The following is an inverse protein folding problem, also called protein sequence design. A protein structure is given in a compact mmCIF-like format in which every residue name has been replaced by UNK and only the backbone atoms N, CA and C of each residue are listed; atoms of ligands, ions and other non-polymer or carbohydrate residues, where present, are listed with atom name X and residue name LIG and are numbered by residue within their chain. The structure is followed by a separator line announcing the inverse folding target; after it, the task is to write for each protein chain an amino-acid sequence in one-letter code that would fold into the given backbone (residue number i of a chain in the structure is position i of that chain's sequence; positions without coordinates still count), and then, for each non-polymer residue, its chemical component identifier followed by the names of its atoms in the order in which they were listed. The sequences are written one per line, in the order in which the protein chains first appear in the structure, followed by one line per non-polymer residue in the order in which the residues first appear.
data_IF_212103026967
#
_entry.id   IF_212103026967
#
_cell.length_a   1.000
_cell.length_b   1.000
_cell.length_c   1.000
_cell.angle_alpha   90.00
_cell.angle_beta   90.00
_cell.angle_gamma   90.00
#
_symmetry.space_group_name_H-M   'P 1'
#
loop_
_entity.id
_entity.type
_entity.pdbx_description
1 polymer ?
#
# COMPACT_ATOMS: atom_id res chain seq x y z
N UNK A 1 33.99 -6.51 32.90
CA UNK A 1 33.99 -5.33 31.73
C UNK A 1 33.96 -6.06 30.14
N UNK A 2 34.71 -6.93 29.34
CA UNK A 2 34.01 -7.23 28.64
C UNK A 2 32.51 -7.88 28.42
N UNK A 3 31.92 -8.59 29.06
CA UNK A 3 30.64 -9.32 28.86
C UNK A 3 29.34 -8.41 28.96
N UNK A 4 29.44 -6.93 29.75
CA UNK A 4 28.58 -6.01 29.98
C UNK A 4 28.19 -5.06 28.33
N UNK A 5 29.67 -4.86 27.72
CA UNK A 5 29.38 -4.77 26.83
C UNK A 5 28.91 -5.74 25.45
N UNK A 6 28.97 -6.79 25.53
CA UNK A 6 28.72 -7.64 24.32
C UNK A 6 26.80 -7.93 24.86
N UNK A 7 26.10 -7.45 26.30
CA UNK A 7 25.31 -7.74 26.38
C UNK A 7 24.59 -6.34 25.97
N UNK A 8 25.00 -5.05 25.96
CA UNK A 8 24.67 -3.78 25.28
C UNK A 8 24.85 -4.08 23.87
N UNK A 9 25.76 -4.52 23.14
CA UNK A 9 25.57 -4.84 21.63
C UNK A 9 24.29 -5.78 20.90
N UNK A 10 24.27 -6.89 21.59
CA UNK A 10 23.05 -7.93 21.34
C UNK A 10 21.89 -6.65 21.46
N UNK A 11 21.92 -6.39 22.90
CA UNK A 11 20.23 -5.56 23.25
C UNK A 11 20.47 -4.51 22.01
N UNK A 12 21.22 -3.37 21.49
CA UNK A 12 21.00 -2.68 20.26
C UNK A 12 20.25 -3.30 18.97
N UNK A 13 21.35 -4.06 18.69
CA UNK A 13 21.13 -4.99 17.10
C UNK A 13 19.63 -6.10 17.22
N UNK A 14 18.87 -6.57 18.73
CA UNK A 14 17.75 -6.59 18.87
C UNK A 14 16.46 -5.68 18.88
N UNK A 15 16.83 -4.37 19.65
CA UNK A 15 16.29 -3.37 19.15
C UNK A 15 15.51 -2.76 17.50
N UNK A 16 17.17 -2.96 16.91
CA UNK A 16 17.01 -2.38 15.67
C UNK A 16 16.28 -3.07 15.10
N UNK A 17 16.35 -4.82 15.22
CA UNK A 17 15.47 -5.71 13.97
C UNK A 17 14.07 -5.76 14.63
N UNK A 18 13.66 -5.07 16.13
CA UNK A 18 12.26 -5.14 16.92
C UNK A 18 11.71 -3.94 15.99
N UNK A 19 12.31 -2.66 15.89
CA UNK A 19 11.84 -1.55 15.18
C UNK A 19 11.82 -1.59 13.49
N UNK A 20 12.45 -2.75 12.89
CA UNK A 20 12.54 -2.63 11.61
C UNK A 20 11.35 -3.48 11.48
N UNK A 21 11.13 -4.59 11.65
CA UNK A 21 10.10 -5.50 11.96
C UNK A 21 8.36 -4.94 12.41
N UNK A 22 8.32 -4.03 12.73
CA UNK A 22 6.80 -3.07 13.33
C UNK A 22 6.85 -2.22 12.47
N UNK A 23 8.14 -1.28 12.00
CA UNK A 23 7.72 -0.54 11.23
C UNK A 23 6.74 -0.94 9.27
N UNK A 24 7.72 -2.25 9.56
CA UNK A 24 7.20 -3.09 8.04
C UNK A 24 6.12 -3.51 7.86
N UNK A 25 5.51 -3.85 9.36
CA UNK A 25 3.74 -4.96 9.16
C UNK A 25 3.18 -2.94 9.36
N UNK A 26 3.66 -2.11 9.84
CA UNK A 26 2.33 -0.87 9.65
C UNK A 26 2.63 -0.26 8.50
N UNK A 27 3.69 -0.82 7.76
CA UNK A 27 3.71 0.01 6.63
C UNK A 27 3.07 -0.97 5.60
N UNK A 28 3.02 -2.30 5.68
CA UNK A 28 2.23 -3.26 5.17
C UNK A 28 0.72 -3.18 5.66
N UNK A 29 0.25 -3.14 6.69
CA UNK A 29 -0.50 -3.07 6.79
C UNK A 29 -1.35 -1.42 6.72
N UNK A 30 -1.10 -0.17 6.31
CA UNK A 30 -1.09 1.31 6.05
C UNK A 30 -1.49 0.77 4.00
N UNK A 31 -0.42 0.13 3.44
CA UNK A 31 -1.16 -0.15 2.00
C UNK A 31 -1.76 -1.45 1.78
N UNK A 32 -2.55 -2.35 2.64
CA UNK A 32 -3.86 -2.56 2.97
C UNK A 32 -5.03 -1.76 2.87
N UNK A 33 -4.26 -0.83 3.86
CA UNK A 33 -5.64 0.55 3.47
C UNK A 33 -5.90 1.23 2.51
N UNK A 34 -5.26 1.80 1.92
CA UNK A 34 -4.97 2.66 0.50
C UNK A 34 -5.86 1.60 -0.79
N UNK A 35 -4.83 0.32 -0.25
CA UNK A 35 -5.58 -1.04 -1.37
C UNK A 35 -7.09 -0.64 -1.59
N UNK A 36 -7.29 -0.80 -0.35
CA UNK A 36 -8.86 -0.87 -0.22
C UNK A 36 -9.68 0.06 -0.15
N UNK A 37 -9.02 1.14 -0.13
CA UNK A 37 -9.72 2.54 -0.85
C UNK A 37 -9.48 2.55 -2.42
N UNK A 38 -8.71 2.33 -2.69
CA UNK A 38 -8.44 2.54 -4.16
C UNK A 38 -9.49 1.72 -4.95
N UNK A 39 -9.81 0.26 -4.15
CA UNK A 39 -11.05 -0.98 -4.51
C UNK A 39 -12.38 0.02 -4.68
N UNK A 40 -12.12 0.58 -4.10
CA UNK A 40 -13.68 1.08 -3.48
C UNK A 40 -14.06 2.18 -4.93
N UNK A 41 -12.95 2.97 -4.71
CA UNK A 41 -12.91 4.05 -5.86
C UNK A 41 -13.34 3.72 -7.10
N UNK A 42 -12.28 2.59 -7.34
CA UNK A 42 -12.71 1.83 -8.89
C UNK A 42 -14.18 1.47 -8.85
N UNK A 43 -14.24 0.80 -7.86
CA UNK A 43 -16.28 0.14 -8.14
C UNK A 43 -17.25 1.40 -8.01
N UNK A 44 -17.20 2.25 -7.32
CA UNK A 44 -17.68 3.37 -8.02
C UNK A 44 -17.80 4.12 -9.14
N UNK A 45 -16.34 4.10 -9.93
CA UNK A 45 -16.01 4.46 -11.35
C UNK A 45 -16.68 3.74 -12.09
N UNK A 46 -16.32 2.31 -11.57
CA UNK A 46 -17.55 1.35 -12.38
C UNK A 46 -18.60 1.60 -13.10
N UNK A 47 -19.39 1.68 -11.36
CA UNK A 47 -20.76 2.16 -11.60
C UNK A 47 -20.80 3.77 -12.76
N UNK A 48 -20.57 4.53 -12.09
CA UNK A 48 -20.51 5.81 -12.76
C UNK A 48 -20.50 5.74 -14.35
N UNK A 49 -18.93 4.90 -14.70
CA UNK A 49 -19.07 4.10 -16.35
C UNK A 49 -20.59 3.64 -17.03
N UNK A 50 -21.36 2.99 -16.13
CA UNK A 50 -22.31 2.08 -16.39
C UNK A 50 -23.53 2.75 -16.81
N UNK A 51 -23.53 3.75 -16.09
CA UNK A 51 -24.45 5.08 -15.99
C UNK A 51 -23.83 6.61 -17.06
N UNK A 52 -23.17 6.07 -17.96
CA UNK A 52 -22.96 7.52 -18.65
C UNK A 52 -23.48 7.62 -19.51
N UNK A 53 -24.04 8.40 -19.98
CA UNK A 53 -25.38 8.73 -21.09
C UNK A 53 -24.06 9.68 -22.10
N UNK A 54 -22.90 9.55 -22.40
CA UNK A 54 -22.82 9.74 -23.61
C UNK A 54 -21.41 9.05 -24.01
N UNK A 55 -21.02 9.04 -25.02
CA UNK A 55 -19.41 8.25 -25.30
C UNK A 55 -18.33 9.17 -24.73
N UNK A 56 -18.14 10.42 -24.57
CA UNK A 56 -17.28 11.49 -23.96
C UNK A 56 -17.39 11.36 -22.17
N UNK A 57 -18.37 11.22 -22.02
CA UNK A 57 -18.34 10.86 -20.21
C UNK A 57 -18.12 9.97 -20.29
N UNK A 58 -18.01 8.45 -20.77
CA UNK A 58 -17.74 7.40 -20.61
C UNK A 58 -15.98 7.14 -20.95
N UNK A 59 -15.65 7.97 -22.04
CA UNK A 59 -14.02 7.92 -21.89
C UNK A 59 -13.50 8.61 -20.66
N UNK A 60 -13.85 10.19 -20.23
CA UNK A 60 -13.19 10.61 -19.27
C UNK A 60 -13.41 9.99 -17.88
N UNK A 61 -14.29 8.94 -17.80
CA UNK A 61 -14.32 7.81 -16.60
C UNK A 61 -13.34 6.95 -16.72
N UNK A 62 -13.28 6.35 -18.13
CA UNK A 62 -12.27 5.05 -18.44
C UNK A 62 -11.21 5.73 -18.01
N UNK A 63 -10.69 7.06 -18.01
CA UNK A 63 -9.03 7.60 -18.16
C UNK A 63 -9.16 7.79 -16.86
N UNK A 64 -10.12 7.89 -15.65
CA UNK A 64 -10.37 8.13 -14.54
C UNK A 64 -9.62 6.48 -13.77
N UNK A 65 -10.69 5.83 -13.86
CA UNK A 65 -10.30 4.25 -14.21
C UNK A 65 -9.02 3.83 -14.45
N UNK A 66 -8.64 4.00 -15.29
CA UNK A 66 -7.34 3.38 -15.56
C UNK A 66 -6.27 3.77 -14.56
N UNK A 67 -6.35 5.32 -14.73
CA UNK A 67 -5.63 6.08 -13.27
C UNK A 67 -5.31 5.01 -11.78
N UNK A 68 -6.23 4.95 -11.46
CA UNK A 68 -7.26 4.22 -10.36
C UNK A 68 -6.24 2.47 -10.13
N UNK A 69 -6.37 1.81 -11.48
CA UNK A 69 -6.32 0.37 -11.98
C UNK A 69 -4.22 0.66 -11.79
N UNK A 70 -3.83 1.65 -12.47
CA UNK A 70 -2.53 2.29 -11.91
C UNK A 70 -1.95 2.33 -10.73
N UNK A 71 -2.29 2.94 -10.12
CA UNK A 71 -2.32 3.20 -8.07
C UNK A 71 -2.23 1.78 -8.00
N UNK A 72 -3.48 1.17 -8.05
CA UNK A 72 -3.25 -0.40 -7.28
C UNK A 72 -2.80 -1.60 -8.10
N UNK A 73 -2.00 -1.45 -8.94
CA UNK A 73 -0.75 -1.98 -9.53
C UNK A 73 0.35 -1.58 -8.65
N UNK A 74 0.57 -0.36 -8.68
CA UNK A 74 2.01 0.33 -7.57
C UNK A 74 1.95 -0.40 -5.94
N UNK A 75 0.36 -0.02 -5.84
CA UNK A 75 0.51 -0.63 -4.14
C UNK A 75 0.07 -2.00 -4.36
N UNK A 76 0.26 -2.74 -4.98
CA UNK A 76 0.67 -4.09 -5.05
C UNK A 76 1.72 -4.73 -5.61
N UNK A 77 2.10 -4.35 -5.57
CA UNK A 77 3.82 -4.35 -6.16
C UNK A 77 4.76 -3.12 -4.75
N UNK A 78 4.35 -2.91 -3.98
CA UNK A 78 4.88 -2.01 -2.71
C UNK A 78 4.73 -3.34 -1.60
N UNK A 79 3.52 -3.67 -1.49
CA UNK A 79 2.97 -5.07 -0.89
C UNK A 79 4.02 -6.23 -0.91
N UNK A 80 4.26 -6.34 -2.20
CA UNK A 80 5.10 -7.76 -2.78
C UNK A 80 6.64 -7.52 -2.24
N UNK A 81 6.99 -6.24 -2.46
CA UNK A 81 8.31 -6.06 -2.14
C UNK A 81 8.85 -5.48 -0.35
N UNK A 82 7.24 -5.62 0.75
CA UNK A 82 7.22 -5.82 1.94
C UNK A 82 6.70 -7.17 2.25
N UNK A 83 7.05 -8.60 1.47
CA UNK A 83 6.86 -9.93 1.29
C UNK A 83 8.30 -10.22 2.18
#
# INVERSE_FOLDING_TARGET
MKLMKMIAIVGELLLLVFKKFWSTDTNKRELKKRLREVRRNMKNKLEEIKHAKSEEDEDMLMDTYNELDNERLQILAEINLHK
#
